data_IF_705391330543
#
_entry.id   IF_705391330543
#
_cell.length_a   1.000
_cell.length_b   1.000
_cell.length_c   1.000
_cell.angle_alpha   90.00
_cell.angle_beta   90.00
_cell.angle_gamma   90.00
#
_symmetry.space_group_name_H-M   'P 1'
#
loop_
_entity.id
_entity.type
_entity.pdbx_description
1 polymer ?
#
# COMPACT_ATOMS: atom_id res chain seq x y z
N UNK A 1 -38.77 3.11 -12.35
CA UNK A 1 -37.21 2.49 -12.07
C UNK A 1 -36.57 4.01 -12.75
N UNK A 2 -35.74 4.76 -11.93
CA UNK A 2 -35.55 5.82 -11.93
C UNK A 2 -34.17 7.00 -12.95
N UNK A 3 -34.44 7.75 -13.41
CA UNK A 3 -33.83 7.95 -14.92
C UNK A 3 -32.79 8.58 -14.35
N UNK A 4 -32.80 9.77 -13.09
CA UNK A 4 -31.62 9.88 -12.84
C UNK A 4 -30.67 9.08 -11.98
N UNK A 5 -31.07 7.91 -11.82
CA UNK A 5 -29.85 6.40 -11.15
C UNK A 5 -28.90 5.79 -12.44
N UNK A 6 -29.88 6.07 -13.58
CA UNK A 6 -29.36 5.43 -14.68
C UNK A 6 -28.42 6.87 -15.46
N UNK A 7 -28.50 7.91 -15.18
CA UNK A 7 -28.03 8.95 -15.57
C UNK A 7 -26.41 9.53 -14.89
N UNK A 8 -26.84 9.22 -13.78
CA UNK A 8 -25.78 9.16 -12.41
C UNK A 8 -24.71 7.99 -12.43
N UNK A 9 -25.47 6.45 -13.18
CA UNK A 9 -24.37 5.31 -13.71
C UNK A 9 -23.89 5.44 -14.81
N UNK A 10 -24.22 5.97 -16.15
CA UNK A 10 -23.22 6.28 -16.75
C UNK A 10 -22.31 7.36 -16.99
N UNK A 11 -22.81 8.24 -16.07
CA UNK A 11 -21.64 9.44 -15.85
C UNK A 11 -20.18 9.05 -15.38
N UNK A 12 -20.47 7.58 -14.19
CA UNK A 12 -19.87 7.18 -13.21
C UNK A 12 -19.17 6.38 -13.98
N UNK A 13 -19.59 5.45 -15.28
CA UNK A 13 -18.95 4.59 -16.31
C UNK A 13 -18.03 5.07 -16.94
N UNK A 14 -18.44 6.61 -17.95
CA UNK A 14 -17.85 7.36 -18.41
C UNK A 14 -16.35 7.91 -17.98
N UNK A 15 -16.26 8.40 -16.62
CA UNK A 15 -15.21 8.77 -16.44
C UNK A 15 -14.27 7.77 -15.24
N UNK A 16 -14.87 6.31 -15.09
CA UNK A 16 -13.98 5.05 -14.88
C UNK A 16 -13.55 4.72 -16.59
N UNK A 17 -14.02 4.95 -17.82
CA UNK A 17 -13.40 4.33 -18.85
C UNK A 17 -12.43 5.57 -19.55
N UNK A 18 -12.60 6.96 -18.94
CA UNK A 18 -11.61 7.72 -19.39
C UNK A 18 -10.06 7.72 -18.36
N UNK A 19 -10.83 6.91 -17.04
CA UNK A 19 -9.50 6.99 -16.23
C UNK A 19 -8.30 6.09 -16.56
N UNK A 20 -9.33 4.68 -17.13
CA UNK A 20 -8.85 3.56 -17.38
C UNK A 20 -7.87 3.78 -18.97
N UNK A 21 -8.78 4.67 -20.01
CA UNK A 21 -7.74 5.09 -21.30
C UNK A 21 -6.92 6.01 -20.98
N UNK A 22 -6.68 6.67 -19.76
CA UNK A 22 -5.62 7.54 -19.56
C UNK A 22 -4.63 6.41 -18.95
N UNK A 23 -4.74 5.54 -18.08
CA UNK A 23 -3.60 4.36 -16.91
C UNK A 23 -3.43 3.97 -19.15
N UNK A 24 -4.03 3.47 -19.88
CA UNK A 24 -3.72 2.71 -20.87
C UNK A 24 -2.71 3.23 -21.66
N UNK A 25 -2.80 4.75 -21.78
CA UNK A 25 -2.43 5.87 -22.67
C UNK A 25 -0.90 5.97 -21.66
N UNK A 26 -0.75 5.96 -20.56
CA UNK A 26 0.59 6.43 -19.95
C UNK A 26 1.19 5.65 -19.84
N UNK A 27 1.08 4.03 -19.68
CA UNK A 27 1.24 2.90 -19.78
C UNK A 27 1.78 2.30 -21.20
N UNK A 28 0.98 3.39 -22.14
CA UNK A 28 1.82 2.65 -23.78
C UNK A 28 2.95 3.39 -24.27
N UNK A 29 3.13 4.87 -23.28
CA UNK A 29 4.28 5.59 -23.88
C UNK A 29 5.36 5.26 -22.58
N UNK A 30 5.32 3.99 -22.63
CA UNK A 30 6.51 3.37 -21.59
C UNK A 30 7.42 2.70 -22.50
N UNK A 31 6.66 2.08 -23.56
CA UNK A 31 7.18 0.82 -24.66
C UNK A 31 8.53 1.46 -25.52
N UNK A 32 9.54 0.67 -24.79
CA UNK A 32 10.95 0.39 -25.36
C UNK A 32 11.74 0.43 -24.87
N UNK A 33 12.02 -0.91 -24.08
CA UNK A 33 13.22 -1.28 -23.67
C UNK A 33 12.74 -2.47 -22.11
N UNK A 34 13.93 -2.96 -22.16
CA UNK A 34 13.87 -4.27 -21.15
C UNK A 34 13.48 -3.81 -19.79
N UNK A 35 14.13 -2.45 -19.26
CA UNK A 35 13.89 -1.08 -18.23
C UNK A 35 12.45 -1.25 -18.09
N UNK A 36 11.69 -1.27 -18.87
CA UNK A 36 10.02 -1.29 -18.74
C UNK A 36 9.49 -2.07 -18.22
N UNK A 37 9.58 -3.39 -17.99
CA UNK A 37 9.11 -4.30 -17.49
C UNK A 37 9.55 -4.07 -15.76
N UNK A 38 10.44 -3.83 -15.66
CA UNK A 38 11.02 -3.21 -13.90
C UNK A 38 9.73 -2.36 -13.88
N UNK A 39 9.51 -0.79 -14.47
CA UNK A 39 9.22 0.04 -14.25
C UNK A 39 7.79 -0.75 -14.13
N UNK A 40 7.58 -1.28 -14.76
CA UNK A 40 5.84 -1.91 -15.02
C UNK A 40 5.60 -3.09 -13.63
N UNK A 41 6.47 -3.50 -13.23
CA UNK A 41 6.19 -3.81 -11.73
C UNK A 41 6.35 -2.91 -10.77
N UNK A 42 7.08 -2.41 -10.84
CA UNK A 42 6.81 -1.44 -9.28
C UNK A 42 5.71 -0.41 -9.42
N UNK A 43 4.62 -0.31 -11.07
CA UNK A 43 3.63 0.41 -10.92
C UNK A 43 2.76 -0.62 -10.58
N UNK A 44 2.88 -1.45 -10.80
CA UNK A 44 1.70 -2.48 -10.34
C UNK A 44 1.90 -3.43 -8.46
N UNK A 45 3.40 -3.14 -8.19
CA UNK A 45 3.14 -3.27 -6.86
C UNK A 45 2.24 -1.88 -6.48
N UNK A 46 2.53 -0.77 -6.52
CA UNK A 46 2.54 0.71 -6.13
C UNK A 46 0.27 0.38 -6.18
N UNK A 47 -0.31 -0.27 -6.80
CA UNK A 47 -1.58 -0.25 -7.30
C UNK A 47 -2.32 -1.45 -6.85
N UNK A 48 -1.04 -3.01 -6.21
CA UNK A 48 -1.77 -4.03 -5.45
C UNK A 48 -2.13 -3.12 -4.39
N UNK A 49 -0.43 -2.24 -4.00
CA UNK A 49 -0.93 -2.26 -2.55
C UNK A 49 -1.64 -1.20 -2.02
N UNK A 50 -2.29 -0.18 -2.60
CA UNK A 50 -2.80 0.81 -2.52
C UNK A 50 -4.26 0.14 -2.59
N UNK A 51 -4.53 -0.69 -3.41
CA UNK A 51 -5.83 -1.18 -3.63
C UNK A 51 -6.40 -2.50 -2.24
N UNK A 52 -5.53 -2.99 -1.91
CA UNK A 52 -5.47 -4.17 -0.72
C UNK A 52 -5.64 -2.68 0.88
N UNK A 53 -4.79 -1.77 0.72
CA UNK A 53 -5.25 -0.51 1.68
C UNK A 53 -6.59 0.03 1.57
N UNK A 54 -7.24 0.41 0.68
CA UNK A 54 -8.12 0.89 0.04
C UNK A 54 -9.41 -0.26 0.21
N UNK A 55 -9.19 -1.17 0.46
CA UNK A 55 -10.33 -2.36 0.72
C UNK A 55 -10.07 -2.28 2.29
N UNK A 56 -9.29 -2.24 2.95
CA UNK A 56 -9.41 -2.15 4.35
C UNK A 56 -10.13 -1.08 4.77
N UNK A 57 -9.52 0.48 5.23
CA UNK A 57 -9.32 1.12 5.60
C UNK A 57 -10.94 1.98 5.66
N UNK A 58 -11.75 2.38 4.68
CA UNK A 58 -13.11 2.64 4.85
C UNK A 58 -14.11 1.34 5.02
N UNK A 59 -14.11 0.17 4.53
CA UNK A 59 -14.32 -0.75 5.89
C UNK A 59 -14.77 -1.77 6.92
N UNK A 60 -13.33 -0.56 7.42
CA UNK A 60 -13.29 -1.12 8.88
C UNK A 60 -14.03 -0.90 10.05
N UNK A 61 -14.58 0.31 10.11
CA UNK A 61 -15.86 1.21 10.74
C UNK A 61 -16.98 -0.10 10.87
N UNK A 62 -17.32 -0.16 9.70
CA UNK A 62 -18.53 -0.99 9.35
C UNK A 62 -18.33 -2.15 9.76
N UNK A 63 -17.10 -3.15 9.59
CA UNK A 63 -16.74 -4.46 10.11
C UNK A 63 -16.87 -4.74 11.33
N UNK A 64 -16.40 -3.44 12.45
CA UNK A 64 -16.04 -3.73 13.39
C UNK A 64 -17.82 -3.34 14.49
N UNK A 65 -18.44 -2.12 13.88
CA UNK A 65 -20.15 -2.16 14.04
C UNK A 65 -20.68 -2.96 13.64
N UNK A 66 -20.64 -3.72 12.83
CA UNK A 66 -21.56 -5.04 12.31
C UNK A 66 -21.28 -6.53 12.18
N UNK A 67 -19.74 -6.47 12.30
CA UNK A 67 -19.49 -7.97 12.10
C UNK A 67 -18.96 -8.40 14.04
N UNK A 68 -18.43 -7.44 14.48
CA UNK A 68 -17.25 -7.27 16.07
C UNK A 68 -18.49 -7.13 17.05
N UNK A 69 -19.67 -6.01 16.28
CA UNK A 69 -20.72 -5.66 17.20
C UNK A 69 -20.17 -4.52 18.61
N UNK A 70 -19.35 -4.23 18.62
CA UNK A 70 -18.44 -3.40 19.69
C UNK A 70 -19.38 -2.40 19.16
N UNK A 71 -19.05 -1.54 20.41
CA UNK A 71 -19.53 0.15 20.39
C UNK A 71 -18.78 1.40 20.24
N UNK A 72 -19.38 2.38 19.32
CA UNK A 72 -18.82 3.48 18.96
C UNK A 72 -17.38 3.91 19.28
N UNK A 73 -17.53 3.89 21.00
CA UNK A 73 -16.60 4.29 21.87
C UNK A 73 -15.50 3.29 21.47
N UNK A 74 -15.35 1.79 21.79
CA UNK A 74 -14.24 1.25 20.80
C UNK A 74 -13.78 0.89 19.38
N UNK A 75 -15.00 1.17 18.70
CA UNK A 75 -14.39 1.42 17.38
C UNK A 75 -13.44 2.90 17.21
N UNK A 76 -14.05 4.12 17.92
CA UNK A 76 -12.54 5.17 18.10
C UNK A 76 -11.26 4.49 18.94
N UNK A 77 -11.49 3.91 19.61
CA UNK A 77 -10.42 3.20 20.48
C UNK A 77 -9.30 2.59 19.72
N UNK A 78 -9.89 1.30 18.80
CA UNK A 78 -9.13 0.62 17.46
C UNK A 78 -8.23 1.84 16.56
N UNK A 79 -9.34 2.59 16.10
CA UNK A 79 -8.46 3.38 15.66
C UNK A 79 -7.36 4.46 16.12
N UNK A 80 -7.25 4.60 17.05
CA UNK A 80 -6.31 5.21 18.03
C UNK A 80 -4.99 4.28 18.15
N UNK A 81 -5.39 3.19 18.50
CA UNK A 81 -4.37 1.52 18.53
C UNK A 81 -3.98 1.83 17.82
N UNK A 82 -4.46 1.55 16.41
CA UNK A 82 -4.04 1.12 15.35
C UNK A 82 -3.19 2.35 14.81
N UNK A 83 -3.09 3.25 14.97
CA UNK A 83 -2.48 4.55 14.15
C UNK A 83 -1.25 4.86 15.25
N UNK A 84 -1.51 4.82 16.54
CA UNK A 84 -0.35 4.48 17.41
C UNK A 84 1.17 3.16 16.79
N UNK A 85 0.11 1.92 16.77
CA UNK A 85 1.04 0.58 16.59
C UNK A 85 1.51 1.07 14.90
N UNK A 86 1.05 1.70 14.25
CA UNK A 86 1.28 1.84 13.03
C UNK A 86 2.10 2.81 12.88
N UNK A 87 2.73 3.86 13.60
CA UNK A 87 3.57 4.55 13.63
C UNK A 87 4.50 4.06 13.95
N UNK A 88 4.56 2.97 15.53
CA UNK A 88 5.60 3.17 15.72
C UNK A 88 6.29 1.52 15.33
N UNK A 89 5.68 1.04 14.69
CA UNK A 89 6.10 -0.35 13.30
C UNK A 89 6.57 0.45 12.26
N UNK A 90 6.31 1.27 11.75
CA UNK A 90 6.71 1.89 10.30
C UNK A 90 7.62 2.78 10.68
N UNK A 91 8.27 3.23 12.12
CA UNK A 91 9.71 3.50 12.64
C UNK A 91 10.79 2.80 12.71
N UNK A 92 10.25 1.94 13.36
CA UNK A 92 11.00 0.38 13.52
C UNK A 92 11.38 -0.19 12.12
N UNK A 93 10.30 -0.34 10.84
CA UNK A 93 10.76 -1.10 9.64
C UNK A 93 11.48 -0.37 9.19
N UNK A 94 11.36 1.55 9.51
CA UNK A 94 12.26 1.85 8.37
C UNK A 94 13.79 1.97 8.55
N UNK A 95 14.24 2.08 9.90
CA UNK A 95 15.30 1.84 10.61
C UNK A 95 15.78 0.29 10.48
N UNK A 96 15.06 -0.93 10.71
CA UNK A 96 15.70 -1.96 10.08
C UNK A 96 15.66 -2.39 8.77
N UNK A 97 15.29 -1.78 7.88
CA UNK A 97 15.19 -2.01 6.11
C UNK A 97 16.56 -1.26 5.73
N UNK A 98 16.76 -0.17 6.66
CA UNK A 98 17.89 0.78 6.17
C UNK A 98 19.02 0.33 6.73
N UNK A 99 18.87 -0.89 7.46
CA UNK A 99 20.72 -1.33 7.58
C UNK A 99 20.85 -3.10 6.55
N UNK A 100 19.55 -2.92 5.98
CA UNK A 100 19.43 -4.64 5.08
C UNK A 100 20.22 -4.24 3.84
N UNK A 101 20.87 -4.72 3.09
CA UNK A 101 21.19 -4.90 1.79
C UNK A 101 20.41 -5.39 0.33
N UNK A 102 19.09 -5.77 0.89
CA UNK A 102 17.98 -6.30 -0.10
C UNK A 102 16.69 -5.68 0.64
N UNK A 103 16.42 -4.43 0.56
CA UNK A 103 15.31 -3.74 0.64
C UNK A 103 13.98 -4.86 -0.10
N UNK A 104 14.25 -5.32 -1.12
CA UNK A 104 13.13 -6.46 -1.35
C UNK A 104 13.10 -7.14 -0.59
N UNK A 105 13.68 -7.54 0.04
CA UNK A 105 13.35 -9.19 1.18
C UNK A 105 12.40 -8.45 1.95
N UNK A 106 12.77 -7.46 2.82
CA UNK A 106 12.11 -6.98 3.72
C UNK A 106 10.13 -6.57 3.29
N UNK A 107 10.09 -6.30 1.77
CA UNK A 107 8.85 -5.76 1.23
C UNK A 107 8.23 -7.10 0.82
N UNK A 108 9.00 -8.50 0.74
CA UNK A 108 7.95 -9.18 0.66
C UNK A 108 7.66 -10.06 2.25
N UNK A 109 8.48 -9.75 3.32
CA UNK A 109 7.95 -10.54 4.40
C UNK A 109 7.02 -9.18 4.62
N UNK A 110 6.66 -8.38 4.33
CA UNK A 110 6.18 -7.27 4.93
C UNK A 110 4.55 -7.45 4.11
N UNK A 111 5.07 -7.75 3.03
CA UNK A 111 3.36 -8.61 2.12
C UNK A 111 2.84 -9.67 2.60
N UNK A 112 3.90 -10.75 3.15
CA UNK A 112 3.54 -11.90 3.25
C UNK A 112 2.87 -11.95 5.14
N UNK A 113 3.59 -10.93 6.02
CA UNK A 113 2.33 -10.45 7.55
C UNK A 113 1.63 -9.96 6.87
N UNK A 114 1.41 -9.31 6.31
CA UNK A 114 0.01 -8.46 5.73
C UNK A 114 -1.00 -9.64 5.24
N UNK A 115 -0.93 -10.49 4.91
CA UNK A 115 -1.38 -11.47 4.24
C UNK A 115 -1.79 -12.62 5.61
N UNK A 116 -1.34 -12.81 6.33
CA UNK A 116 -1.66 -12.99 8.01
C UNK A 116 -2.19 -12.43 8.48
N UNK A 117 -2.07 -10.67 8.71
CA UNK A 117 -2.91 -10.14 9.09
C UNK A 117 -4.43 -10.11 8.55
N UNK A 118 -4.88 -10.19 7.28
CA UNK A 118 -6.12 -10.42 6.49
C UNK A 118 -6.99 -11.29 6.87
N UNK A 119 -6.04 -12.75 6.88
CA UNK A 119 -6.58 -14.13 7.54
C UNK A 119 -7.31 -13.81 8.74
N UNK A 120 -6.40 -12.71 9.84
CA UNK A 120 -6.93 -13.12 11.04
C UNK A 120 -8.18 -12.01 10.99
N UNK A 121 -8.02 -10.68 10.34
CA UNK A 121 -9.48 -9.99 10.28
C UNK A 121 -10.52 -10.68 9.75
N UNK A 122 -10.24 -11.80 8.72
CA UNK A 122 -11.16 -12.62 7.92
C UNK A 122 -11.59 -13.37 8.86
N UNK A 123 -11.07 -14.66 9.67
CA UNK A 123 -11.93 -15.69 10.57
C UNK A 123 -11.87 -15.31 11.97
N UNK A 124 -11.31 -14.14 12.73
CA UNK A 124 -11.47 -14.14 13.82
C UNK A 124 -12.35 -12.61 14.20
N UNK A 125 -13.29 -12.77 15.31
CA UNK A 125 -14.68 -12.60 15.41
C UNK A 125 -14.24 -11.43 17.19
N UNK A 126 -12.71 -12.00 17.64
CA UNK A 126 -12.42 -11.02 18.99
C UNK A 126 -11.85 -10.10 19.07
N UNK A 127 -12.78 -9.00 19.29
CA UNK A 127 -12.45 -7.83 19.58
C UNK A 127 -10.40 -7.58 19.78
N UNK A 128 -10.53 -8.34 20.98
CA UNK A 128 -8.66 -8.26 21.48
C UNK A 128 -7.72 -8.63 20.55
N UNK A 129 -8.09 -10.19 19.69
CA UNK A 129 -7.06 -10.72 18.55
C UNK A 129 -7.06 -9.43 17.74
N UNK A 130 -8.52 -9.11 17.28
CA UNK A 130 -7.89 -7.99 16.31
C UNK A 130 -7.17 -6.75 16.62
N UNK A 131 -7.48 -5.96 17.19
CA UNK A 131 -6.67 -4.72 18.28
C UNK A 131 -5.21 -4.83 18.28
N UNK A 132 -5.07 -5.75 18.82
CA UNK A 132 -3.53 -6.30 19.31
C UNK A 132 -2.72 -7.03 17.86
N UNK A 133 -3.08 -8.23 17.57
CA UNK A 133 -2.43 -8.85 16.43
C UNK A 133 -2.71 -8.60 15.61
N UNK A 134 -4.28 -8.22 14.99
CA UNK A 134 -4.62 -8.07 13.69
C UNK A 134 -3.68 -6.54 13.31
N UNK A 135 -4.14 -5.75 14.20
CA UNK A 135 -3.60 -4.20 13.70
C UNK A 135 -1.87 -4.47 13.93
N UNK A 136 -0.90 -5.42 14.68
CA UNK A 136 0.30 -5.06 14.74
C UNK A 136 0.86 -5.89 12.75
N UNK A 137 -0.15 -7.49 12.43
CA UNK A 137 0.59 -7.48 11.21
C UNK A 137 -0.10 -6.49 10.65
N UNK A 138 -0.83 -6.03 10.12
CA UNK A 138 -1.20 -4.93 8.91
C UNK A 138 -0.67 -3.69 9.38
N UNK A 139 -0.23 -2.91 10.30
CA UNK A 139 0.95 -2.30 10.41
C UNK A 139 2.03 -2.74 9.98
N UNK A 140 2.83 -3.38 10.32
CA UNK A 140 4.19 -4.38 10.05
C UNK A 140 3.97 -4.39 7.84
N UNK A 141 2.31 -4.77 8.04
CA UNK A 141 2.00 -5.12 6.48
C UNK A 141 1.94 -3.52 5.39
N UNK A 142 1.52 -2.83 5.99
CA UNK A 142 0.64 -1.19 5.62
C UNK A 142 2.36 -0.56 5.05
N UNK A 143 3.98 -1.28 5.59
CA UNK A 143 5.25 -1.03 5.61
C UNK A 143 5.61 -0.93 4.43
N UNK A 144 4.72 -2.33 3.71
CA UNK A 144 5.57 -2.80 2.04
C UNK A 144 5.16 -1.70 1.29
N UNK A 145 4.41 -0.51 1.30
CA UNK A 145 4.39 0.88 0.47
C UNK A 145 5.30 1.44 0.64
N UNK A 146 5.89 2.27 1.77
CA UNK A 146 7.21 2.92 1.77
C UNK A 146 8.39 2.46 1.56
N UNK A 147 8.70 0.78 1.84
CA UNK A 147 9.58 0.47 0.93
C UNK A 147 9.47 0.27 -0.59
N UNK A 148 8.29 -0.01 -0.90
CA UNK A 148 8.43 -0.11 -2.69
C UNK A 148 8.66 1.37 -2.98
N UNK A 149 8.54 2.44 -2.61
CA UNK A 149 8.77 3.75 -3.21
C UNK A 149 10.10 3.73 -2.64
N UNK A 150 10.90 3.60 -1.47
CA UNK A 150 12.02 3.69 -1.34
C UNK A 150 13.04 2.84 -2.53
N UNK A 151 12.87 1.69 -2.95
CA UNK A 151 12.90 0.72 -3.65
C UNK A 151 13.25 1.45 -5.04
N UNK A 152 12.37 1.45 -5.39
CA UNK A 152 11.96 2.38 -6.66
C UNK A 152 12.96 3.91 -7.18
N UNK A 153 13.17 4.30 -5.51
CA UNK A 153 14.06 5.53 -5.75
C UNK A 153 15.36 4.96 -6.15
N UNK A 154 15.42 4.47 -5.29
CA UNK A 154 17.16 3.54 -5.56
C UNK A 154 17.34 3.11 -6.66
N UNK A 155 15.78 2.38 -7.64
CA UNK A 155 15.97 1.76 -9.04
C UNK A 155 16.16 2.72 -9.94
N UNK A 156 15.30 4.42 -10.16
CA UNK A 156 15.38 5.51 -11.07
C UNK A 156 16.66 6.10 -10.62
N UNK A 157 17.64 6.17 -9.57
CA UNK A 157 19.19 6.79 -9.47
C UNK A 157 19.79 6.03 -10.44
N UNK A 158 19.77 4.35 -10.13
CA UNK A 158 20.75 3.60 -10.66
C UNK A 158 20.65 3.11 -12.18
N UNK A 159 18.82 3.67 -12.51
CA UNK A 159 18.65 3.68 -14.19
C UNK A 159 18.89 5.05 -14.95
N UNK A 160 19.67 6.32 -14.34
CA UNK A 160 19.79 6.84 -14.82
C UNK A 160 18.46 7.75 -15.04
N UNK A 161 16.78 7.30 -14.39
CA UNK A 161 15.98 7.99 -14.25
C UNK A 161 15.66 8.90 -13.49
N UNK A 162 14.90 9.83 -13.73
CA UNK A 162 14.20 10.89 -12.92
C UNK A 162 13.42 10.07 -11.55
N UNK A 163 14.22 10.33 -10.20
CA UNK A 163 13.13 9.82 -9.34
C UNK A 163 12.07 10.26 -9.22
N UNK A 164 12.32 11.64 -8.79
CA UNK A 164 10.74 12.23 -8.67
C UNK A 164 9.62 12.30 -9.73
N UNK A 165 10.04 11.98 -10.93
CA UNK A 165 8.72 11.83 -11.89
C UNK A 165 8.32 10.39 -11.34
N UNK A 166 9.05 9.20 -11.65
CA UNK A 166 8.70 8.24 -11.26
C UNK A 166 8.34 7.44 -10.22
N UNK A 167 9.05 7.97 -8.98
CA UNK A 167 7.77 8.08 -7.76
C UNK A 167 6.41 8.79 -7.72
N UNK A 168 6.33 10.17 -8.56
CA UNK A 168 5.16 10.40 -8.46
C UNK A 168 4.12 9.44 -9.58
N UNK A 169 4.58 9.13 -10.49
CA UNK A 169 4.02 8.14 -11.37
C UNK A 169 3.29 6.79 -10.77
N UNK A 170 3.64 6.69 -9.47
CA UNK A 170 3.66 5.52 -8.77
C UNK A 170 3.11 5.77 -7.77
N UNK A 171 3.04 7.11 -7.20
CA UNK A 171 1.64 7.92 -6.46
C UNK A 171 0.23 7.31 -7.13
N UNK A 172 -0.06 8.08 -8.44
CA UNK A 172 -0.88 8.30 -9.33
C UNK A 172 -2.07 6.62 -9.17
N UNK A 173 -0.73 5.66 -9.47
CA UNK A 173 -1.50 4.35 -9.18
C UNK A 173 -1.95 3.98 -7.96
N UNK A 174 -1.17 4.33 -6.89
CA UNK A 174 -2.06 4.62 -5.54
C UNK A 174 -3.44 5.16 -5.30
N UNK A 175 -3.40 6.73 -6.18
CA UNK A 175 -4.57 7.07 -5.63
C UNK A 175 -5.79 7.02 -6.77
N UNK A 176 -5.70 5.87 -8.70
CA UNK A 176 -6.47 5.34 -9.12
C UNK A 176 -7.31 4.11 -8.07
N UNK A 177 -6.22 3.19 -7.21
CA UNK A 177 -6.47 1.93 -6.60
C UNK A 177 -7.69 2.72 -5.31
N UNK A 178 -7.38 4.33 -4.62
CA UNK A 178 -8.62 4.83 -3.74
C UNK A 178 -9.66 4.92 -4.33
N UNK A 179 -9.50 5.26 -5.62
CA UNK A 179 -11.05 5.84 -6.00
C UNK A 179 -11.77 4.44 -6.70
N UNK A 180 -11.06 3.25 -7.19
CA UNK A 180 -11.41 2.02 -6.83
C UNK A 180 -11.97 1.00 -5.83
N UNK A 181 -11.24 1.38 -4.98
CA UNK A 181 -10.76 0.23 -3.78
C UNK A 181 -12.15 0.58 -2.72
N UNK A 182 -12.50 1.50 -2.37
CA UNK A 182 -13.77 1.49 -1.47
C UNK A 182 -14.78 1.27 -2.26
N UNK A 183 -15.17 1.73 -3.45
CA UNK A 183 -16.98 1.05 -3.93
C UNK A 183 -16.79 -0.38 -4.28
N UNK A 184 -15.50 -1.05 -4.67
CA UNK A 184 -15.40 -2.43 -4.61
C UNK A 184 -15.14 -3.46 -3.57
N UNK A 185 -14.84 -2.58 -2.41
CA UNK A 185 -14.44 -3.16 -0.96
C UNK A 185 -15.96 -3.20 -0.12
N UNK A 186 -16.58 -2.19 -0.58
CA UNK A 186 -18.02 -1.96 -0.13
C UNK A 186 -18.84 -3.21 -0.80
N UNK A 187 -18.85 -3.75 -1.96
CA UNK A 187 -19.55 -4.16 -2.98
C UNK A 187 -19.85 -5.38 -2.41
N UNK A 188 -18.11 -6.37 -2.22
CA UNK A 188 -17.94 -6.89 -1.84
C UNK A 188 -18.43 -7.86 -0.67
N UNK A 189 -17.75 -6.56 0.89
CA UNK A 189 -18.18 -6.52 1.97
C UNK A 189 -20.17 -6.79 2.35
N UNK A 190 -20.48 -6.38 1.60
CA UNK A 190 -22.10 -6.19 1.77
C UNK A 190 -22.64 -7.70 0.86
N UNK A 191 -22.43 -7.80 -0.22
CA UNK A 191 -22.86 -8.68 -1.02
C UNK A 191 -22.26 -10.32 -0.62
N UNK A 192 -20.85 -10.66 0.02
CA UNK A 192 -20.21 -12.04 0.05
C UNK A 192 -19.69 -11.92 1.50
N UNK A 193 -19.48 -10.64 1.95
CA UNK A 193 -19.48 -10.52 3.77
C UNK A 193 -17.96 -10.03 3.36
N UNK A 194 -17.90 -9.94 4.95
CA UNK A 194 -16.38 -9.26 4.83
C UNK A 194 -15.04 -10.09 5.15
N UNK A 195 -15.35 -11.37 5.23
CA UNK A 195 -14.36 -12.72 4.94
C UNK A 195 -13.54 -12.52 3.62
N UNK A 196 -14.92 -12.42 2.76
CA UNK A 196 -14.71 -12.16 0.99
C UNK A 196 -13.35 -11.00 1.19
N UNK A 197 -14.24 -9.76 1.17
CA UNK A 197 -13.36 -8.63 1.20
C UNK A 197 -11.98 -8.77 1.70
N UNK A 198 -11.57 -9.58 3.07
CA UNK A 198 -10.25 -9.67 3.99
C UNK A 198 -9.70 -10.33 3.13
N UNK A 199 -10.07 -11.35 2.04
CA UNK A 199 -9.41 -12.35 1.45
C UNK A 199 -9.06 -11.98 0.43
N UNK A 200 -9.89 -10.93 -0.26
CA UNK A 200 -9.05 -10.58 -1.79
C UNK A 200 -8.21 -9.51 -1.55
N UNK A 201 -8.40 -8.95 -0.58
CA UNK A 201 -7.12 -8.10 0.21
C UNK A 201 -5.86 -8.39 0.24
N UNK A 202 -6.05 -9.88 1.13
CA UNK A 202 -4.99 -10.53 1.42
C UNK A 202 -4.11 -11.26 0.56
N UNK A 203 -5.15 -11.67 -0.99
CA UNK A 203 -5.19 -12.24 -2.33
C UNK A 203 -3.60 -10.82 -3.61
N UNK A 204 -4.42 -9.53 -3.15
CA UNK A 204 -3.71 -8.81 -3.51
C UNK A 204 -2.13 -8.45 -3.16
N UNK A 205 -2.04 -8.30 -1.54
CA UNK A 205 -0.94 -8.64 -1.09
C UNK A 205 0.18 -10.18 -1.58
N UNK A 206 -0.61 -11.02 -1.45
CA UNK A 206 0.17 -12.39 -1.60
C UNK A 206 0.72 -11.69 -3.35
N UNK A 207 -0.11 -11.84 -4.24
CA UNK A 207 0.46 -11.40 -5.75
C UNK A 207 1.34 -9.90 -5.78
N UNK A 208 1.25 -9.02 -4.71
CA UNK A 208 2.31 -8.36 -4.40
C UNK A 208 3.66 -8.63 -4.06
N UNK A 209 4.06 -9.55 -3.10
CA UNK A 209 4.71 -10.61 -3.44
C UNK A 209 5.56 -11.28 -3.73
N UNK A 210 4.28 -11.80 -5.06
CA UNK A 210 4.94 -12.80 -6.20
C UNK A 210 5.76 -11.10 -6.99
N UNK A 211 5.37 -10.65 -7.12
CA UNK A 211 5.27 -9.17 -8.43
C UNK A 211 7.06 -8.46 -7.67
N UNK A 212 6.91 -8.67 -6.77
CA UNK A 212 8.23 -8.47 -5.61
C UNK A 212 9.27 -9.02 -6.41
N UNK A 213 8.93 -10.14 -5.92
CA UNK A 213 10.22 -11.43 -6.58
C UNK A 213 10.80 -11.15 -7.84
N UNK A 214 9.96 -10.65 -8.54
CA UNK A 214 10.80 -10.27 -9.83
C UNK A 214 11.37 -9.26 -10.52
N UNK A 215 11.42 -7.93 -8.98
CA UNK A 215 12.30 -7.17 -9.46
C UNK A 215 14.05 -7.44 -9.00
N UNK A 216 14.45 -6.39 -9.55
CA UNK A 216 16.21 -6.86 -9.76
C UNK A 216 16.52 -6.14 -8.32
N UNK A 217 17.98 -7.14 -8.06
CA UNK A 217 18.76 -6.60 -6.86
C UNK A 217 19.50 -5.02 -7.62
N UNK A 218 18.85 -4.52 -6.37
CA UNK A 218 19.48 -2.81 -6.85
C UNK A 218 20.52 -3.09 -5.24
N UNK A 219 21.77 -2.65 -6.35
CA UNK A 219 22.67 -2.61 -5.08
C UNK A 219 22.99 -0.87 -4.18
N UNK A 220 22.85 -1.41 -2.80
CA UNK A 220 22.51 -0.11 -2.24
C UNK A 220 24.06 0.79 -2.62
N UNK A 221 23.91 2.09 -3.37
CA UNK A 221 24.74 2.89 -3.20
C UNK A 221 25.01 3.99 -2.01
N UNK A 222 26.05 3.25 -0.73
CA UNK A 222 25.96 3.30 0.06
C UNK A 222 26.93 5.09 0.21
N UNK A 223 26.62 5.99 -0.95
CA UNK A 223 27.51 6.99 -0.88
C UNK A 223 26.69 8.37 -0.75
N UNK A 224 25.13 7.80 -0.27
CA UNK A 224 24.20 9.21 0.12
C UNK A 224 24.08 9.08 1.44
N UNK A 225 24.21 8.38 2.17
CA UNK A 225 24.26 8.76 3.27
C UNK A 225 25.29 9.99 4.08
N UNK A 226 26.78 9.61 3.90
CA UNK A 226 27.99 10.85 4.29
C UNK A 226 27.66 11.86 3.69
N UNK A 227 26.51 12.27 2.60
CA UNK A 227 26.17 13.99 2.75
C UNK A 227 25.35 14.74 3.49
N UNK A 228 23.99 13.47 3.96
CA UNK A 228 22.94 13.97 4.53
C UNK A 228 23.89 14.35 6.18
N UNK A 229 24.02 13.19 6.48
CA UNK A 229 24.42 13.36 7.61
C UNK A 229 25.66 14.35 7.99
N UNK A 230 26.45 14.61 7.28
CA UNK A 230 27.57 15.26 7.22
C UNK A 230 26.89 16.87 7.46
N UNK A 231 25.83 16.96 6.86
CA UNK A 231 24.74 18.27 6.58
C UNK A 231 24.18 18.54 7.72
N UNK A 232 23.69 17.62 8.45
CA UNK A 232 23.01 17.31 9.80
C UNK A 232 24.00 17.68 11.30
N UNK A 233 25.16 17.52 11.02
CA UNK A 233 25.91 17.35 12.01
C UNK A 233 26.67 18.81 12.35
N UNK A 234 26.60 19.07 10.61
CA UNK A 234 27.47 20.84 10.34
C UNK A 234 26.48 21.37 11.05
N UNK A 235 24.50 21.51 10.74
CA UNK A 235 23.30 21.75 11.69
C UNK A 235 23.83 21.83 13.11
N UNK A 236 23.42 21.33 13.46
CA UNK A 236 23.77 20.67 14.92
C UNK A 236 25.09 21.25 15.73
N UNK A 237 26.40 21.43 14.95
CA UNK A 237 27.52 21.66 15.29
C UNK A 237 27.37 23.69 15.54
N UNK A 238 26.64 24.04 14.33
CA UNK A 238 26.30 25.63 14.28
C UNK A 238 25.11 26.30 15.33
N UNK A 239 24.19 25.44 16.36
CA UNK A 239 23.14 25.55 16.69
C UNK A 239 23.68 25.28 18.53
N UNK A 240 24.59 24.52 18.96
CA UNK A 240 25.41 24.36 20.29
C UNK A 240 26.81 25.41 20.15
#
# INVERSE_FOLDING_TARGET
MNESAVKINRTFISHYALLLKLMTMFVQQQNSTPSNLVAFNFLLIAFLTGIASAFQTPTLSLYLSQEIQVSPFFVGLFYSVNAIIGIILSQILAKYSDKQDDRRKVMIVCCLIAVLGCLIFAYSRNYYVLIIIGTTLLGLGSSANPQSFALAREYAESSHREAVMFTTIMRTQISLAWIVGPPLSFFIALNWGFDYMYLVAGSAFLLCAGVSKLLPKIPRQSAFLTHSERHFDLIISLFC
#
